data_IF_774436559988
#
_entry.id   IF_774436559988
#
_cell.length_a   1.000
_cell.length_b   1.000
_cell.length_c   1.000
_cell.angle_alpha   90.00
_cell.angle_beta   90.00
_cell.angle_gamma   90.00
#
_symmetry.space_group_name_H-M   'P 1'
#
loop_
_entity.id
_entity.type
_entity.pdbx_description
1 polymer ?
#
# COMPACT_ATOMS: atom_id res chain seq x y z
N UNK A 1 -28.66 4.02 13.88
CA UNK A 1 -27.96 4.23 12.62
C UNK A 1 -26.57 4.66 12.23
N UNK A 2 -25.80 4.03 12.28
CA UNK A 2 -23.94 4.93 12.66
C UNK A 2 -23.55 4.88 11.34
N UNK A 3 -24.07 6.71 10.33
CA UNK A 3 -23.69 7.19 9.53
C UNK A 3 -21.70 6.70 9.56
N UNK A 4 -21.31 5.67 8.26
CA UNK A 4 -20.02 5.50 8.19
C UNK A 4 -19.29 6.93 7.15
N UNK A 5 -18.61 7.37 8.24
CA UNK A 5 -17.73 8.80 7.37
C UNK A 5 -16.94 7.98 6.46
N UNK A 6 -17.34 8.10 5.22
CA UNK A 6 -15.89 7.48 4.20
C UNK A 6 -14.96 8.71 4.47
N UNK A 7 -13.85 7.89 4.64
CA UNK A 7 -12.79 8.64 4.91
C UNK A 7 -11.56 8.43 3.32
N UNK A 8 -11.60 10.09 2.63
CA UNK A 8 -11.24 9.67 1.44
C UNK A 8 -9.79 9.92 1.33
N UNK A 9 -9.28 9.87 2.11
CA UNK A 9 -7.87 9.61 2.29
C UNK A 9 -7.41 8.80 3.47
N UNK A 10 -7.77 7.73 3.57
CA UNK A 10 -7.43 6.68 4.62
C UNK A 10 -6.13 6.15 4.25
N UNK A 11 -5.57 6.28 5.18
CA UNK A 11 -3.86 5.51 5.44
C UNK A 11 -4.06 4.42 6.72
N UNK A 12 -3.46 3.33 5.97
CA UNK A 12 -4.12 2.28 7.10
C UNK A 12 -3.07 2.51 8.13
N UNK A 13 -3.32 1.69 9.42
CA UNK A 13 -2.84 1.83 10.70
C UNK A 13 -1.65 1.24 10.73
N UNK A 14 -0.94 0.16 9.44
CA UNK A 14 0.17 0.01 9.48
C UNK A 14 1.04 0.66 9.14
N UNK A 15 0.76 1.74 7.78
CA UNK A 15 1.17 1.96 7.70
C UNK A 15 1.66 3.73 7.68
N UNK A 16 0.73 3.99 8.98
CA UNK A 16 0.56 5.06 9.85
C UNK A 16 2.11 4.34 10.87
N UNK A 17 1.65 3.54 11.62
CA UNK A 17 2.73 3.24 12.42
C UNK A 17 4.19 2.56 11.95
N UNK A 18 4.30 2.32 10.44
CA UNK A 18 5.83 2.29 9.85
C UNK A 18 6.41 3.63 9.56
N UNK A 19 5.20 4.29 8.77
CA UNK A 19 5.97 6.05 8.98
C UNK A 19 6.43 6.84 10.17
N UNK A 20 6.11 6.14 11.58
CA UNK A 20 6.37 7.15 12.54
C UNK A 20 7.72 5.95 13.04
N UNK A 21 7.61 4.86 12.68
CA UNK A 21 8.87 3.90 13.16
C UNK A 21 9.80 4.59 12.24
N UNK A 22 9.89 4.89 10.96
CA UNK A 22 10.92 5.37 10.10
C UNK A 22 11.16 7.08 10.90
N UNK A 23 10.15 7.88 11.16
CA UNK A 23 10.45 9.32 11.63
C UNK A 23 11.24 8.88 12.86
N UNK A 24 10.98 8.40 13.79
CA UNK A 24 11.50 8.45 15.40
C UNK A 24 12.80 7.25 15.61
N UNK A 25 13.03 6.49 14.74
CA UNK A 25 14.00 5.82 14.46
C UNK A 25 14.96 5.93 13.27
N UNK A 26 15.81 6.77 12.99
CA UNK A 26 17.02 6.78 12.28
C UNK A 26 17.83 6.01 12.07
N UNK A 27 17.97 5.51 13.02
CA UNK A 27 19.26 4.04 13.16
C UNK A 27 18.11 2.60 13.20
N UNK A 28 17.35 2.54 12.38
CA UNK A 28 16.68 1.42 11.89
C UNK A 28 17.39 0.46 11.24
N UNK A 29 17.62 -1.06 12.02
CA UNK A 29 18.09 -2.12 11.19
C UNK A 29 18.26 -2.30 9.99
N UNK A 30 18.93 -3.43 9.33
CA UNK A 30 18.70 -3.57 7.95
C UNK A 30 17.60 -4.19 7.27
N UNK A 31 17.35 -4.97 8.54
CA UNK A 31 16.12 -5.90 8.70
C UNK A 31 14.42 -5.16 8.58
N UNK A 32 14.89 -3.94 9.51
CA UNK A 32 13.47 -3.44 9.59
C UNK A 32 13.36 -2.46 8.47
N UNK A 33 14.46 -1.37 7.89
CA UNK A 33 14.18 -0.80 6.85
C UNK A 33 13.73 -1.91 5.52
N UNK A 34 14.10 -3.03 5.36
CA UNK A 34 13.49 -3.46 4.34
C UNK A 34 11.98 -4.04 4.59
N UNK A 35 11.47 -4.23 5.32
CA UNK A 35 10.11 -4.48 5.62
C UNK A 35 9.25 -3.07 5.69
N UNK A 36 9.84 -2.02 6.23
CA UNK A 36 9.30 -0.68 5.61
C UNK A 36 9.18 -0.54 4.51
N UNK A 37 10.28 -0.54 3.19
CA UNK A 37 10.43 -0.26 2.18
C UNK A 37 9.51 -1.25 1.22
N UNK A 38 9.10 -2.76 1.69
CA UNK A 38 8.38 -3.21 0.93
C UNK A 38 6.63 -3.37 1.39
N UNK A 39 6.27 -2.79 2.38
CA UNK A 39 5.10 -2.46 2.86
C UNK A 39 5.16 -0.67 1.66
N UNK A 40 5.66 -0.26 1.91
CA UNK A 40 5.33 1.18 0.99
C UNK A 40 5.34 0.81 -0.05
N UNK A 41 5.96 -0.21 -0.60
CA UNK A 41 5.88 -0.83 -2.11
C UNK A 41 4.49 -1.12 -2.31
N UNK A 42 4.00 -1.65 -0.99
CA UNK A 42 2.28 -2.60 -1.26
C UNK A 42 1.43 -1.17 -1.66
N UNK A 43 1.62 -0.48 -0.71
CA UNK A 43 0.92 1.31 -0.60
C UNK A 43 0.87 1.57 -1.92
N UNK A 44 1.56 2.09 -2.31
CA UNK A 44 2.17 2.52 -3.83
C UNK A 44 0.75 1.45 -4.87
N UNK A 45 1.20 0.67 -5.09
CA UNK A 45 0.59 -0.12 -6.11
C UNK A 45 -1.09 -0.50 -5.62
N UNK A 46 -1.33 -0.34 -4.13
CA UNK A 46 -2.52 -0.61 -3.87
C UNK A 46 -3.50 0.53 -4.21
N UNK A 47 -3.09 2.16 -3.85
CA UNK A 47 -3.38 2.97 -3.58
C UNK A 47 -3.02 4.24 -4.47
N UNK A 48 -1.88 3.87 -5.01
CA UNK A 48 -1.48 4.97 -5.65
C UNK A 48 -0.99 4.60 -7.26
N UNK A 49 -1.50 2.88 -7.55
CA UNK A 49 -1.45 2.62 -8.82
C UNK A 49 -1.95 3.78 -10.14
N UNK A 50 -1.56 4.20 -10.75
CA UNK A 50 -1.60 4.79 -12.03
C UNK A 50 -2.05 3.86 -13.10
N UNK A 51 -3.21 4.47 -13.18
CA UNK A 51 -4.32 4.20 -14.58
C UNK A 51 -3.10 4.11 -15.80
N UNK A 52 -2.39 3.29 -16.21
CA UNK A 52 -1.58 4.00 -17.51
C UNK A 52 -0.99 2.51 -17.58
N UNK A 53 -0.30 1.67 -16.86
CA UNK A 53 0.28 0.66 -17.21
C UNK A 53 -0.54 -0.47 -17.53
N UNK A 54 -0.12 -1.08 -18.65
CA UNK A 54 -1.02 -2.02 -19.51
C UNK A 54 -1.38 -2.83 -18.67
N UNK A 55 -2.45 -2.73 -18.46
CA UNK A 55 -3.07 -3.94 -17.43
C UNK A 55 -3.03 -5.93 -18.14
N UNK A 56 -1.14 -5.89 -17.66
CA UNK A 56 -1.35 -7.44 -18.53
C UNK A 56 -2.45 -7.95 -18.64
N UNK A 57 -2.87 -9.09 -19.40
CA UNK A 57 -3.89 -10.02 -19.74
C UNK A 57 -4.44 -10.46 -17.95
N UNK A 58 -5.87 -10.57 -18.03
CA UNK A 58 -6.07 -10.99 -17.04
C UNK A 58 -6.36 -12.29 -16.88
N UNK A 59 -6.04 -13.12 -15.78
CA UNK A 59 -5.85 -14.84 -15.80
C UNK A 59 -7.05 -15.20 -16.26
N UNK A 60 -8.26 -14.53 -16.40
CA UNK A 60 -9.13 -14.98 -17.06
C UNK A 60 -10.03 -14.53 -18.15
N UNK A 61 -9.03 -13.77 -18.77
CA UNK A 61 -9.65 -13.29 -20.41
C UNK A 61 -9.36 -14.91 -21.34
N UNK A 62 -9.28 -15.29 -20.84
CA UNK A 62 -9.10 -16.96 -21.61
C UNK A 62 -10.21 -17.61 -20.86
N UNK A 63 -10.95 -17.40 -20.10
CA UNK A 63 -12.30 -18.07 -19.55
C UNK A 63 -13.76 -17.80 -20.48
N UNK A 64 -13.57 -16.78 -21.25
CA UNK A 64 -14.77 -16.15 -22.17
C UNK A 64 -14.80 -16.62 -23.44
N UNK A 65 -14.15 -17.56 -23.85
CA UNK A 65 -13.97 -17.92 -25.34
C UNK A 65 -15.04 -19.12 -25.31
#
# INVERSE_FOLDING_TARGET
MSTQKIVKNYVSEIDQCLQKLANEYPELSLSQQKEIVKYQRIYELRDHAVSGEESAPLPWDDFLE
#
